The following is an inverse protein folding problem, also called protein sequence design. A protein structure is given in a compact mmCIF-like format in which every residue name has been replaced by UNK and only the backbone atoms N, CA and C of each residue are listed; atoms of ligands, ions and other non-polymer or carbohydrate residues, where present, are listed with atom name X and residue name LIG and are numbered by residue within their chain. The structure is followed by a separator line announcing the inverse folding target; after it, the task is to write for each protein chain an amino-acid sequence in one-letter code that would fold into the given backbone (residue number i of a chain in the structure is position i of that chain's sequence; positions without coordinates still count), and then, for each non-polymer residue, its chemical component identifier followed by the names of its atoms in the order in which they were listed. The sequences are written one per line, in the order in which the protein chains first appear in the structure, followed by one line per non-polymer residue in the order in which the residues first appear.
data_IF_115402300432
#
_entry.id   IF_115402300432
#
_cell.length_a   1.000
_cell.length_b   1.000
_cell.length_c   1.000
_cell.angle_alpha   90.00
_cell.angle_beta   90.00
_cell.angle_gamma   90.00
#
_symmetry.space_group_name_H-M   'P 1'
#
loop_
_entity.id
_entity.type
_entity.pdbx_description
1 polymer ?
#
# COMPACT_ATOMS: atom_id res chain seq x y z
N UNK A 1 5.71 -8.61 -20.97
CA UNK A 1 5.56 -9.34 -19.76
C UNK A 1 5.93 -8.30 -18.39
N UNK A 2 5.24 -7.88 -17.79
CA UNK A 2 4.76 -6.72 -16.62
C UNK A 2 6.00 -8.33 -15.07
N UNK A 3 6.54 -9.11 -15.67
CA UNK A 3 7.52 -10.09 -14.85
C UNK A 3 8.91 -9.67 -15.61
N UNK A 4 9.93 -8.85 -14.99
CA UNK A 4 10.77 -8.56 -15.33
C UNK A 4 12.05 -8.85 -14.18
N UNK A 5 13.14 -9.47 -14.00
CA UNK A 5 13.74 -8.36 -12.83
C UNK A 5 13.66 -7.66 -12.71
N UNK A 6 13.42 -6.36 -13.08
CA UNK A 6 14.39 -5.00 -13.11
C UNK A 6 12.89 -4.50 -12.29
N UNK A 7 11.60 -4.80 -12.69
CA UNK A 7 10.40 -4.86 -11.75
C UNK A 7 10.07 -5.18 -10.73
N UNK A 8 10.60 -6.81 -10.70
CA UNK A 8 10.54 -7.37 -9.33
C UNK A 8 11.41 -6.23 -8.27
N UNK A 9 12.95 -6.06 -8.79
CA UNK A 9 13.73 -5.02 -8.22
C UNK A 9 12.81 -3.74 -7.45
N UNK A 10 12.22 -3.61 -8.21
CA UNK A 10 11.83 -1.92 -8.34
C UNK A 10 10.56 -1.85 -6.93
N UNK A 11 9.97 -3.35 -7.43
CA UNK A 11 8.92 -3.67 -6.32
C UNK A 11 9.41 -3.75 -4.80
N UNK A 12 10.48 -4.71 -4.88
CA UNK A 12 11.28 -5.35 -4.17
C UNK A 12 11.68 -4.07 -2.96
N UNK A 13 12.02 -2.90 -3.34
CA UNK A 13 12.63 -1.84 -2.91
C UNK A 13 11.52 -0.84 -2.82
N UNK A 14 10.54 -0.83 -3.20
CA UNK A 14 9.63 0.06 -3.17
C UNK A 14 8.63 -0.64 -1.80
N UNK A 15 8.60 -1.58 -1.76
CA UNK A 15 8.07 -1.93 -0.71
C UNK A 15 8.94 -2.30 0.64
N UNK A 16 10.13 -2.13 1.01
CA UNK A 16 10.90 -2.23 2.02
C UNK A 16 10.89 -0.03 2.44
N UNK A 17 10.74 0.53 1.58
CA UNK A 17 10.54 2.01 2.28
C UNK A 17 9.16 2.35 2.32
N UNK A 18 7.80 1.33 2.05
CA UNK A 18 6.73 1.31 2.26
C UNK A 18 6.55 0.71 3.96
N UNK A 19 6.68 -0.13 3.85
CA UNK A 19 7.25 -1.08 5.43
C UNK A 19 8.27 -0.10 6.41
N UNK A 20 9.17 0.46 5.83
CA UNK A 20 9.67 1.28 6.72
C UNK A 20 9.14 2.60 7.47
N UNK A 21 8.41 3.25 6.24
CA UNK A 21 6.99 4.02 6.52
C UNK A 21 6.26 3.85 7.85
N UNK A 22 5.77 2.57 7.59
CA UNK A 22 4.61 1.85 8.77
C UNK A 22 5.41 1.60 9.72
N UNK A 23 6.21 1.20 9.62
CA UNK A 23 7.23 0.20 11.01
C UNK A 23 7.08 1.24 12.20
N UNK A 24 6.88 2.49 12.12
CA UNK A 24 6.84 3.42 13.55
C UNK A 24 5.05 3.39 14.12
N UNK A 25 4.27 2.55 13.53
CA UNK A 25 3.23 1.94 13.93
C UNK A 25 2.50 0.18 14.04
N UNK A 26 4.35 -0.47 14.02
CA UNK A 26 4.07 -2.02 13.66
C UNK A 26 3.29 -2.26 12.66
N UNK A 27 3.91 -2.68 11.85
CA UNK A 27 3.90 -3.69 10.62
C UNK A 27 3.49 -4.86 11.40
N UNK A 28 1.90 -6.06 11.43
CA UNK A 28 1.73 -6.66 11.33
C UNK A 28 1.75 -7.67 10.50
N UNK A 29 1.75 -8.00 9.48
CA UNK A 29 1.72 -8.67 8.41
C UNK A 29 2.36 -8.52 7.34
N UNK A 30 2.89 -9.38 6.69
CA UNK A 30 3.33 -8.90 4.78
C UNK A 30 3.08 -10.12 3.75
N UNK A 31 2.80 -9.96 3.14
CA UNK A 31 2.06 -11.12 2.38
C UNK A 31 2.24 -10.79 0.75
N UNK A 32 3.19 -11.60 -0.03
CA UNK A 32 3.58 -11.33 -1.48
C UNK A 32 2.87 -12.36 -2.35
N UNK A 33 2.53 -11.73 -3.67
CA UNK A 33 1.78 -12.27 -4.61
C UNK A 33 2.85 -12.47 -5.89
N UNK A 34 3.57 -13.10 -6.51
CA UNK A 34 3.86 -13.54 -7.51
C UNK A 34 2.79 -13.97 -8.76
N UNK A 35 2.41 -12.88 -9.57
CA UNK A 35 1.35 -12.67 -10.11
C UNK A 35 2.03 -12.45 -12.00
N UNK A 36 1.10 -13.21 -12.54
CA UNK A 36 1.51 -12.61 -14.26
C UNK A 36 0.83 -11.58 -14.44
N UNK A 37 0.18 -10.92 -13.79
CA UNK A 37 0.30 -9.12 -13.95
C UNK A 37 1.00 -8.72 -12.83
N UNK A 38 2.17 -8.97 -12.93
CA UNK A 38 3.51 -8.21 -11.90
C UNK A 38 3.21 -8.66 -10.50
N UNK A 39 4.10 -8.55 -9.81
CA UNK A 39 3.96 -8.77 -8.25
C UNK A 39 2.94 -7.45 -7.82
N UNK A 40 2.45 -8.54 -6.74
CA UNK A 40 1.85 -7.79 -5.39
C UNK A 40 2.14 -8.01 -3.71
N UNK A 41 1.79 -7.01 -3.11
CA UNK A 41 1.81 -7.34 -1.97
C UNK A 41 1.07 -6.73 -1.01
N UNK A 42 0.23 -7.76 -0.09
CA UNK A 42 -0.20 -6.74 1.32
C UNK A 42 0.43 -6.83 2.43
N UNK A 43 0.40 -5.60 2.92
CA UNK A 43 0.68 -5.10 4.21
C UNK A 43 -0.69 -4.78 5.41
N UNK A 44 -0.57 -5.52 6.09
CA UNK A 44 -1.19 -5.06 7.57
C UNK A 44 -0.56 -4.74 8.44
N UNK A 45 -0.48 -3.76 9.04
CA UNK A 45 -0.50 -2.53 9.79
C UNK A 45 -1.65 -2.15 10.80
N UNK A 46 -0.64 -1.78 11.91
CA UNK A 46 -2.15 -1.59 12.79
C UNK A 46 -2.22 0.16 13.15
N UNK A 47 -3.15 0.81 13.12
CA UNK A 47 -2.93 2.35 12.07
C UNK A 47 -4.43 2.73 12.21
N UNK A 48 -4.82 3.98 11.66
CA UNK A 48 -6.36 4.34 11.50
C UNK A 48 -6.13 4.49 10.04
N UNK A 49 -7.45 3.86 9.52
CA UNK A 49 -7.49 4.03 8.00
C UNK A 49 -6.88 5.18 7.42
N UNK A 50 -6.91 6.44 8.29
CA UNK A 50 -6.62 7.95 7.31
C UNK A 50 -5.43 8.14 7.73
N UNK A 51 -4.30 7.96 8.83
CA UNK A 51 -2.79 7.81 8.68
C UNK A 51 -2.09 6.98 7.80
N UNK A 52 -2.66 5.60 8.20
CA UNK A 52 -2.41 4.86 6.63
C UNK A 52 -2.23 5.86 5.39
N UNK A 53 -3.18 6.16 4.77
CA UNK A 53 -3.79 6.54 3.81
C UNK A 53 -3.00 7.87 3.08
N UNK A 54 -2.74 8.53 4.22
CA UNK A 54 -1.56 9.56 4.58
C UNK A 54 -0.68 9.25 3.76
N UNK A 55 0.07 7.84 4.70
CA UNK A 55 1.60 7.52 4.51
C UNK A 55 1.67 6.95 3.29
N UNK A 56 0.79 6.62 2.33
CA UNK A 56 0.32 5.51 1.57
C UNK A 56 0.88 6.88 0.31
N UNK A 57 0.05 7.94 0.29
CA UNK A 57 0.08 9.28 -0.55
C UNK A 57 1.45 9.77 -0.48
N UNK A 58 1.95 9.96 0.74
CA UNK A 58 2.96 10.21 0.63
C UNK A 58 4.04 10.04 0.19
N UNK A 59 4.33 8.61 0.09
CA UNK A 59 5.15 7.55 -0.47
C UNK A 59 4.75 7.78 -1.79
N UNK A 60 3.89 8.02 -2.54
CA UNK A 60 3.81 7.99 -3.88
C UNK A 60 4.27 8.95 -4.41
N UNK A 61 4.43 10.72 -3.41
CA UNK A 61 4.56 11.70 -4.06
C UNK A 61 6.09 11.98 -3.40
N UNK A 62 7.08 11.34 -2.82
CA UNK A 62 8.18 11.81 -2.43
C UNK A 62 9.28 10.66 -2.75
N UNK A 63 8.87 9.52 -2.60
CA UNK A 63 9.51 8.37 -3.33
C UNK A 63 9.89 8.23 -4.66
N UNK A 64 11.30 8.20 -5.24
CA UNK A 64 11.49 8.16 -6.41
C UNK A 64 11.09 7.12 -7.48
N UNK A 65 10.38 6.24 -6.73
CA UNK A 65 9.75 4.90 -7.22
C UNK A 65 8.31 5.28 -6.70
N UNK A 66 7.91 6.22 -6.07
CA UNK A 66 6.63 5.97 -5.84
C UNK A 66 5.78 6.42 -6.69
N UNK A 67 5.64 6.80 -7.81
CA UNK A 67 5.10 7.31 -8.87
C UNK A 67 4.50 6.26 -9.72
N UNK A 68 5.18 4.64 -9.55
CA UNK A 68 5.33 3.68 -9.72
C UNK A 68 4.07 2.48 -9.46
N UNK A 69 3.48 3.01 -8.14
CA UNK A 69 3.07 1.91 -7.31
C UNK A 69 1.71 2.71 -6.87
N UNK A 70 0.71 1.80 -7.01
CA UNK A 70 -0.59 2.45 -6.57
C UNK A 70 -0.71 1.62 -5.20
N UNK A 71 -0.55 2.52 -4.23
CA UNK A 71 -0.77 2.33 -3.03
C UNK A 71 -2.55 2.33 -2.38
N UNK A 72 -3.13 1.60 -2.39
CA UNK A 72 -4.28 1.35 -2.29
C UNK A 72 -5.03 0.73 -0.47
N UNK A 73 -5.34 1.65 0.28
CA UNK A 73 -5.63 1.44 1.84
C UNK A 73 -7.32 1.10 1.83
N UNK A 74 -7.07 -0.16 2.40
CA UNK A 74 -8.72 0.04 2.65
C UNK A 74 -8.28 -0.57 4.41
N UNK A 75 -10.11 -0.29 5.08
CA UNK A 75 -10.26 -0.50 6.32
C UNK A 75 -10.56 -2.52 6.03
N UNK A 76 -10.08 -3.17 8.02
CA UNK A 76 -10.14 -4.42 7.91
C UNK A 76 -11.33 -4.87 8.24
N UNK A 77 -12.11 -4.07 8.97
CA UNK A 77 -13.48 -4.06 9.20
C UNK A 77 -14.12 -2.90 8.36
N UNK A 78 -15.55 -2.57 8.46
CA UNK A 78 -16.62 -2.21 7.83
C UNK A 78 -17.02 -2.31 6.34
N UNK A 79 -16.63 -3.27 5.45
CA UNK A 79 -16.77 -3.83 4.55
C UNK A 79 -15.45 -3.39 3.59
N UNK A 80 -14.49 -3.04 4.11
CA UNK A 80 -13.22 -2.74 2.85
C UNK A 80 -13.27 -1.29 2.76
N UNK A 81 -14.19 -0.43 3.17
CA UNK A 81 -14.12 0.77 3.05
C UNK A 81 -12.50 1.58 2.89
N UNK A 82 -12.58 2.12 1.95
CA UNK A 82 -11.46 3.15 1.19
C UNK A 82 -11.63 4.76 1.58
N UNK A 83 -10.41 4.90 1.66
CA UNK A 83 -10.59 6.35 1.10
C UNK A 83 -10.18 7.26 0.01
N UNK A 84 -10.72 8.00 -0.65
CA UNK A 84 -9.93 8.60 -1.77
C UNK A 84 -9.06 9.91 -1.02
N UNK A 85 -8.25 10.18 -2.54
CA UNK A 85 -7.33 10.92 -2.46
C UNK A 85 -7.62 12.54 -2.03
N UNK A 86 -8.74 13.11 -3.09
CA UNK A 86 -9.70 14.22 -2.81
C UNK A 86 -10.30 14.42 -1.67
N UNK A 87 -10.83 13.21 -0.92
CA UNK A 87 -11.74 13.22 0.29
C UNK A 87 -10.96 13.74 1.44
N UNK A 88 -9.69 13.78 0.67
CA UNK A 88 -8.17 13.78 2.10
C UNK A 88 -7.94 15.18 1.70
N UNK A 89 -8.29 16.35 0.28
CA UNK A 89 -7.89 17.38 0.13
C UNK A 89 -6.12 17.16 -0.82
N UNK A 90 -6.08 15.77 -1.53
CA UNK A 90 -4.78 15.61 -2.45
C UNK A 90 -5.43 15.59 -3.64
N UNK A 91 -4.83 16.43 -4.57
CA UNK A 91 -5.30 16.21 -5.88
C UNK A 91 -5.14 14.34 -6.36
N UNK A 92 -5.96 14.31 -7.27
CA UNK A 92 -5.65 13.15 -8.09
C UNK A 92 -4.52 12.62 -8.84
N UNK A 93 -3.88 11.68 -9.00
CA UNK A 93 -2.90 11.15 -9.36
C UNK A 93 -2.95 11.10 -10.75
N UNK A 94 -1.83 11.98 -10.99
CA UNK A 94 -0.98 11.73 -12.59
C UNK A 94 -0.28 10.58 -12.54
N UNK A 95 -1.20 10.02 -13.76
CA UNK A 95 -0.27 8.24 -13.89
C UNK A 95 0.47 8.11 -14.73
N UNK A 96 1.35 7.57 -14.42
CA UNK A 96 2.98 7.21 -15.51
C UNK A 96 3.16 5.49 -15.15
N UNK A 97 2.61 4.92 -15.39
CA UNK A 97 2.86 3.87 -15.78
C UNK A 97 2.93 2.78 -14.22
N UNK A 98 1.55 2.20 -14.10
CA UNK A 98 1.58 1.64 -12.96
C UNK A 98 1.31 0.33 -12.86
N UNK A 99 2.22 -0.44 -11.65
CA UNK A 99 2.67 -1.58 -10.69
C UNK A 99 1.40 -1.39 -9.88
N UNK A 100 0.58 -2.35 -9.57
CA UNK A 100 -0.53 -1.97 -8.34
C UNK A 100 -0.22 -3.02 -6.97
N UNK A 101 -0.35 -1.85 -5.79
CA UNK A 101 -0.33 -2.82 -4.53
C UNK A 101 -1.17 -2.43 -3.32
N UNK A 102 -1.92 -3.74 -3.37
CA UNK A 102 -3.16 -3.43 -2.54
C UNK A 102 -2.89 -3.60 -1.02
N UNK A 103 -3.47 -2.92 -0.19
CA UNK A 103 -3.13 -2.70 0.89
C UNK A 103 -3.59 -2.95 2.24
N UNK A 104 -3.91 -3.33 3.25
CA UNK A 104 -4.69 -3.70 4.33
C UNK A 104 -4.19 -2.53 5.57
N UNK A 105 -5.53 -1.99 6.25
CA UNK A 105 -5.13 -1.24 7.55
C UNK A 105 -6.31 -2.15 8.52
N UNK A 106 -5.74 -2.39 9.31
CA UNK A 106 -6.18 -2.88 10.62
C UNK A 106 -6.55 -1.62 12.03
N UNK A 107 -7.50 -1.40 11.87
CA UNK A 107 -7.84 -0.67 12.82
C UNK A 107 -7.74 -1.03 14.45
N UNK A 108 -7.10 -0.45 15.17
CA UNK A 108 -6.96 -0.82 16.47
C UNK A 108 -7.84 -0.82 17.52
N UNK A 109 -8.75 -1.80 16.98
CA UNK A 109 -9.77 -2.47 17.73
C UNK A 109 -10.70 -3.24 16.96
N UNK A 110 -10.12 -4.17 16.80
CA UNK A 110 -11.23 -5.54 16.86
C UNK A 110 -10.18 -6.48 15.93
N UNK A 111 -10.13 -8.24 16.97
CA UNK A 111 -9.04 -8.95 16.31
C UNK A 111 -9.76 -9.66 14.97
N UNK A 112 -9.43 -9.10 13.77
CA UNK A 112 -9.35 -9.89 12.44
C UNK A 112 -9.02 -11.25 12.66
N UNK A 113 -9.98 -12.19 12.65
CA UNK A 113 -9.60 -13.54 12.25
C UNK A 113 -9.62 -13.64 10.77
N UNK A 114 -9.04 -13.83 10.41
CA UNK A 114 -8.66 -14.50 8.62
C UNK A 114 -9.17 -15.60 8.82
N UNK A 115 -10.39 -16.03 7.92
CA UNK A 115 -11.00 -17.45 7.77
C UNK A 115 -10.30 -18.21 6.56
#
# INVERSE_FOLDING_TARGET
MKQSPAILAMFQRGLKTLESMYAQNKVEEVVYFDRETGPEAFIVVSQSLHDAKINGIRFEQTDSLGRIFDVDVMAAVDDGQQLSRTELGFDVRKCLFVVKMLKFVLEPSNTVKLK
#
